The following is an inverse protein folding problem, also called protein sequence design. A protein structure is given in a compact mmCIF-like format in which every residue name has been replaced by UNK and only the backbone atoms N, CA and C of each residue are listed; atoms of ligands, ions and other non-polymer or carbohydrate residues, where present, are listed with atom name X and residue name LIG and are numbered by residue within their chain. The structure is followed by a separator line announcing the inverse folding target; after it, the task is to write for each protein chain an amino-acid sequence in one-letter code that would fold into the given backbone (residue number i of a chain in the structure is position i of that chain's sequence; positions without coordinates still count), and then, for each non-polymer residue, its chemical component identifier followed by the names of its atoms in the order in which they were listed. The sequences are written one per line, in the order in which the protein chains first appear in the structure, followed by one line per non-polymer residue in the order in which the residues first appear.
data_IF_851711920414
#
_entry.id   IF_851711920414
#
_cell.length_a   1.000
_cell.length_b   1.000
_cell.length_c   1.000
_cell.angle_alpha   90.00
_cell.angle_beta   90.00
_cell.angle_gamma   90.00
#
_symmetry.space_group_name_H-M   'P 1'
#
loop_
_entity.id
_entity.type
_entity.pdbx_description
1 polymer ?
#
# COMPACT_ATOMS: atom_id res chain seq x y z
N UNK A 1 16.92 -0.63 -29.02
CA UNK A 1 17.69 -0.16 -27.52
C UNK A 1 17.35 1.16 -26.49
N UNK A 2 17.18 2.27 -26.79
CA UNK A 2 16.42 3.29 -25.99
C UNK A 2 14.70 2.72 -25.38
N UNK A 3 14.35 2.18 -26.42
CA UNK A 3 12.56 2.46 -25.74
C UNK A 3 12.88 1.24 -25.05
N UNK A 4 13.45 -0.57 -25.21
CA UNK A 4 13.91 -1.39 -23.86
C UNK A 4 14.02 -0.77 -22.95
N UNK A 5 15.08 0.66 -22.47
CA UNK A 5 15.78 1.16 -21.59
C UNK A 5 14.62 1.96 -20.67
N UNK A 6 14.18 2.66 -22.01
CA UNK A 6 12.94 3.34 -21.23
C UNK A 6 11.78 2.66 -20.86
N UNK A 7 11.42 1.35 -21.14
CA UNK A 7 10.27 0.44 -20.37
C UNK A 7 11.14 -0.08 -19.49
N UNK A 8 12.27 -0.10 -19.18
CA UNK A 8 13.04 -0.71 -18.08
C UNK A 8 12.73 0.04 -16.77
N UNK A 9 13.42 1.54 -17.43
CA UNK A 9 13.41 2.44 -16.34
C UNK A 9 12.25 2.93 -16.16
N UNK A 10 10.59 3.05 -16.71
CA UNK A 10 10.04 3.28 -16.21
C UNK A 10 9.21 2.28 -15.29
N UNK A 11 9.55 0.87 -15.56
CA UNK A 11 9.25 -0.56 -14.22
C UNK A 11 10.08 -0.17 -13.24
N UNK A 12 11.61 -0.15 -13.16
CA UNK A 12 12.39 0.21 -11.52
C UNK A 12 11.50 1.69 -11.14
N UNK A 13 11.29 3.03 -11.77
CA UNK A 13 10.65 3.70 -11.20
C UNK A 13 9.24 3.68 -10.71
N UNK A 14 8.09 2.60 -11.59
CA UNK A 14 7.15 2.11 -10.72
C UNK A 14 7.19 1.09 -9.64
N UNK A 15 8.24 0.19 -9.66
CA UNK A 15 8.45 -0.57 -8.39
C UNK A 15 8.59 0.21 -7.45
N UNK A 16 9.44 1.49 -7.43
CA UNK A 16 10.28 2.33 -6.39
C UNK A 16 8.77 3.08 -5.78
N UNK A 17 8.18 3.52 -6.57
CA UNK A 17 6.98 4.08 -5.91
C UNK A 17 5.75 3.30 -5.32
N UNK A 18 5.46 1.90 -5.77
CA UNK A 18 4.99 0.93 -5.04
C UNK A 18 5.64 0.77 -3.96
N UNK A 19 6.89 0.47 -3.88
CA UNK A 19 7.41 -0.16 -2.67
C UNK A 19 7.53 0.85 -1.73
N UNK A 20 7.64 2.11 -1.70
CA UNK A 20 7.52 3.35 -1.05
C UNK A 20 6.40 3.77 -0.64
N UNK A 21 5.05 3.14 -1.50
CA UNK A 21 4.36 3.79 -1.24
C UNK A 21 3.28 2.66 0.35
N UNK A 22 3.95 1.56 -0.34
CA UNK A 22 3.43 0.55 0.81
C UNK A 22 4.54 0.43 2.42
N UNK A 23 5.63 1.09 2.43
CA UNK A 23 6.30 1.25 3.32
C UNK A 23 5.89 2.50 4.02
N UNK A 24 5.14 3.65 3.56
CA UNK A 24 4.68 4.51 4.46
C UNK A 24 3.29 4.14 4.80
N UNK A 25 2.94 3.38 4.19
CA UNK A 25 1.69 2.34 4.52
C UNK A 25 1.12 1.84 5.56
N UNK A 26 2.58 1.07 6.02
CA UNK A 26 2.61 -0.38 6.98
C UNK A 26 3.60 0.15 8.14
N UNK A 27 4.59 1.53 7.71
CA UNK A 27 5.37 1.93 8.84
C UNK A 27 4.46 2.68 10.13
N UNK A 28 4.10 1.98 11.46
CA UNK A 28 3.76 2.93 12.10
C UNK A 28 3.88 4.37 12.64
N UNK A 29 2.81 4.99 13.04
CA UNK A 29 2.89 6.64 12.87
C UNK A 29 4.72 7.21 14.03
N UNK A 30 4.35 6.66 15.25
CA UNK A 30 5.47 7.13 15.51
C UNK A 30 7.17 6.65 15.29
N UNK A 31 7.09 6.08 14.06
CA UNK A 31 8.60 5.50 12.72
C UNK A 31 8.39 6.54 12.33
N UNK A 32 7.54 7.72 11.83
CA UNK A 32 7.81 8.36 10.39
C UNK A 32 8.05 9.10 10.79
N UNK A 33 9.12 9.73 9.84
CA UNK A 33 9.72 11.03 9.53
C UNK A 33 8.55 12.36 9.96
N UNK A 34 7.34 12.08 9.53
CA UNK A 34 6.90 13.41 9.99
C UNK A 34 6.42 13.26 11.42
N UNK A 35 5.88 11.80 11.88
CA UNK A 35 6.14 12.14 13.56
C UNK A 35 7.23 12.80 14.41
N UNK A 36 8.44 12.20 13.90
CA UNK A 36 9.63 12.66 14.54
C UNK A 36 9.81 13.61 14.05
N UNK A 37 9.52 14.47 13.57
CA UNK A 37 9.51 16.25 13.29
C UNK A 37 8.02 16.88 13.77
N UNK A 38 7.25 16.38 14.57
CA UNK A 38 5.82 17.14 14.85
C UNK A 38 4.99 17.27 14.10
N UNK A 39 5.10 16.53 12.89
CA UNK A 39 4.36 17.61 12.13
C UNK A 39 2.47 16.67 12.06
N UNK A 40 2.73 15.52 12.12
CA UNK A 40 1.64 14.78 12.45
C UNK A 40 1.78 13.73 14.38
N UNK A 41 0.88 13.87 14.70
CA UNK A 41 0.58 13.19 16.13
C UNK A 41 0.34 11.27 15.98
N UNK A 42 0.39 10.78 16.49
CA UNK A 42 0.46 8.99 17.42
C UNK A 42 -0.65 8.88 15.96
N UNK A 43 -1.54 9.28 15.50
CA UNK A 43 -2.97 8.87 15.40
C UNK A 43 -3.13 9.56 13.65
N UNK A 44 -2.20 9.91 13.17
CA UNK A 44 -1.87 10.31 11.69
C UNK A 44 -2.70 11.83 11.44
N UNK A 45 -3.13 12.71 13.03
CA UNK A 45 -3.84 13.97 12.47
C UNK A 45 -2.09 14.95 11.92
N UNK A 46 -2.81 15.64 11.36
CA UNK A 46 -1.27 17.00 11.09
C UNK A 46 -1.69 18.15 11.89
N UNK A 47 -0.50 18.04 12.31
CA UNK A 47 -0.89 19.17 13.54
C UNK A 47 0.10 20.60 12.93
N UNK A 48 1.01 20.49 11.77
CA UNK A 48 1.42 21.80 11.01
C UNK A 48 1.53 21.00 9.98
N UNK A 49 0.57 22.12 8.70
CA UNK A 49 0.23 22.61 7.90
C UNK A 49 1.40 22.48 6.69
N UNK A 50 1.78 22.12 5.43
CA UNK A 50 2.38 22.31 4.71
C UNK A 50 3.04 23.71 4.48
N UNK A 51 2.32 24.90 4.57
CA UNK A 51 2.79 25.73 4.11
C UNK A 51 3.50 26.88 5.41
N UNK A 52 3.19 26.06 6.39
CA UNK A 52 4.44 26.59 7.87
C UNK A 52 5.93 25.59 7.86
N UNK A 53 5.88 24.62 6.56
CA UNK A 53 7.40 24.01 7.02
C UNK A 53 8.05 24.53 5.61
N UNK A 54 9.27 25.21 6.79
CA UNK A 54 10.36 25.99 5.80
C UNK A 54 11.78 24.98 5.56
N UNK A 55 11.46 24.13 6.19
CA UNK A 55 13.34 23.16 6.17
C UNK A 55 12.91 22.28 4.93
N UNK A 56 14.00 21.73 4.29
CA UNK A 56 14.00 20.99 3.06
C UNK A 56 13.52 19.57 4.25
N UNK A 57 13.86 19.11 4.96
CA UNK A 57 13.46 17.17 5.22
C UNK A 57 12.08 17.56 6.40
N UNK A 58 11.34 18.49 6.41
CA UNK A 58 9.98 18.92 6.48
C UNK A 58 8.98 18.58 5.66
N UNK A 59 9.48 19.32 4.28
CA UNK A 59 8.47 19.11 2.96
C UNK A 59 9.21 18.01 2.06
N UNK A 60 9.99 17.19 2.59
CA UNK A 60 10.60 15.87 2.29
C UNK A 60 9.33 14.84 2.99
N UNK A 61 9.57 14.59 4.19
CA UNK A 61 8.47 14.13 5.14
C UNK A 61 7.21 14.48 5.09
N UNK A 62 6.53 15.61 3.96
CA UNK A 62 5.46 16.26 4.27
C UNK A 62 5.07 16.31 2.48
N UNK A 63 5.08 14.99 1.65
CA UNK A 63 4.69 14.99 0.67
C UNK A 63 3.31 14.95 0.00
N UNK A 64 2.69 15.15 -0.96
CA UNK A 64 1.46 14.88 -1.45
C UNK A 64 1.31 13.04 -1.88
N UNK A 65 2.15 12.48 -1.73
CA UNK A 65 1.91 10.68 -1.56
C UNK A 65 1.61 10.56 -0.10
N UNK A 66 2.35 11.09 1.25
CA UNK A 66 2.44 11.21 2.26
C UNK A 66 0.99 11.37 2.72
N UNK A 67 0.71 12.83 2.61
CA UNK A 67 -1.07 12.80 2.46
C UNK A 67 -1.77 11.97 1.91
N UNK A 68 -1.72 11.72 1.01
CA UNK A 68 -2.53 10.27 0.22
C UNK A 68 -2.55 8.93 1.03
N UNK A 69 -1.44 8.55 1.34
CA UNK A 69 -0.94 7.31 2.17
C UNK A 69 -1.55 7.48 3.35
N UNK A 70 -1.24 8.42 4.17
CA UNK A 70 -1.78 8.83 5.48
C UNK A 70 -3.40 8.98 5.91
N UNK A 71 -4.15 9.63 4.87
CA UNK A 71 -5.71 9.44 4.46
C UNK A 71 -6.19 7.89 4.61
N UNK A 72 -5.70 7.48 3.86
CA UNK A 72 -5.67 5.74 3.51
C UNK A 72 -5.49 5.21 4.87
N UNK A 73 -4.53 5.15 5.38
CA UNK A 73 -4.21 4.74 6.48
C UNK A 73 -5.54 4.77 7.80
N UNK A 74 -5.21 5.91 7.91
CA UNK A 74 -6.66 6.80 9.12
C UNK A 74 -7.36 6.04 8.60
N UNK A 75 -8.14 5.54 7.27
CA UNK A 75 -9.59 5.71 6.81
C UNK A 75 -9.24 3.65 7.32
N UNK A 76 -8.41 2.63 6.98
CA UNK A 76 -7.92 1.77 7.44
C UNK A 76 -7.92 1.30 9.05
N UNK A 77 -7.67 2.48 9.37
CA UNK A 77 -7.85 2.08 11.21
C UNK A 77 -8.56 2.32 11.46
N UNK A 78 -9.78 2.86 11.35
CA UNK A 78 -10.86 3.71 11.60
C UNK A 78 -12.31 2.56 11.45
N UNK A 79 -11.71 1.90 10.19
CA UNK A 79 -12.68 0.63 9.39
C UNK A 79 -12.74 -0.65 10.25
N UNK A 80 -13.76 -0.77 11.04
CA UNK A 80 -14.05 -2.18 11.79
C UNK A 80 -14.27 -2.98 10.68
N UNK A 81 -14.87 -2.57 9.33
CA UNK A 81 -14.67 -3.16 8.35
C UNK A 81 -14.31 -3.59 7.28
N UNK A 82 -13.01 -3.29 7.22
CA UNK A 82 -11.76 -4.29 7.01
C UNK A 82 -11.60 -5.75 7.02
N UNK A 83 -11.97 -6.31 7.50
CA UNK A 83 -12.33 -7.79 7.78
C UNK A 83 -13.28 -8.24 6.63
N UNK A 84 -14.74 -7.56 6.71
CA UNK A 84 -15.79 -8.33 5.77
C UNK A 84 -15.36 -8.05 4.33
N UNK A 85 -14.65 -6.80 4.00
CA UNK A 85 -14.20 -6.67 2.02
C UNK A 85 -13.36 -7.48 2.25
N UNK A 86 -12.17 -7.44 2.89
CA UNK A 86 -11.15 -8.41 2.41
C UNK A 86 -11.49 -9.95 2.91
N UNK A 87 -12.64 -10.61 3.69
CA UNK A 87 -12.62 -11.64 3.93
C UNK A 87 -13.75 -11.70 2.76
N UNK A 88 -14.60 -11.27 2.12
CA UNK A 88 -15.31 -11.16 1.18
C UNK A 88 -14.34 -11.52 -0.53
N UNK A 89 -13.23 -10.73 -0.24
CA UNK A 89 -12.03 -10.69 -1.28
C UNK A 89 -11.19 -12.22 -0.77
N UNK A 90 -10.66 -12.81 0.04
CA UNK A 90 -10.04 -13.93 0.73
C UNK A 90 -10.99 -15.06 0.16
N UNK A 91 -12.41 -14.76 0.52
CA UNK A 91 -13.70 -16.40 0.41
C UNK A 91 -13.36 -16.46 -1.04
N UNK A 92 -13.83 -15.24 -2.52
CA UNK A 92 -13.39 -15.10 -3.58
C UNK A 92 -12.18 -15.95 -4.54
N UNK A 93 -11.07 -15.72 -3.21
CA UNK A 93 -9.80 -15.79 -4.02
C UNK A 93 -9.70 -17.43 -3.51
N UNK A 94 -10.16 -17.46 -1.92
CA UNK A 94 -9.96 -19.58 -1.80
C UNK A 94 -11.10 -20.05 -2.65
N UNK A 95 -12.37 -19.91 -3.17
CA UNK A 95 -13.02 -20.34 -4.25
C UNK A 95 -12.31 -20.71 -5.71
N UNK A 96 -11.63 -19.37 -6.27
CA UNK A 96 -10.96 -19.42 -7.11
C UNK A 96 -9.87 -20.85 -7.11
N UNK A 97 -9.46 -20.43 -5.74
CA UNK A 97 -8.21 -21.51 -5.63
C UNK A 97 -8.93 -23.22 -5.48
N UNK A 98 -9.58 -23.31 -5.04
CA UNK A 98 -10.65 -24.52 -5.41
C UNK A 98 -11.15 -25.10 -6.30
N UNK A 99 -11.97 -24.07 -7.54
CA UNK A 99 -12.03 -24.33 -8.56
C UNK A 99 -10.80 -24.41 -9.56
N UNK A 100 -9.52 -23.80 -9.50
CA UNK A 100 -8.50 -24.20 -10.30
C UNK A 100 -7.53 -25.77 -9.28
N UNK A 101 -8.27 -26.28 -7.98
CA UNK A 101 -8.36 -27.60 -7.58
C UNK A 101 -8.90 -28.65 -8.46
N UNK A 102 -10.21 -28.33 -8.76
CA UNK A 102 -11.44 -29.64 -9.29
C UNK A 102 -10.61 -29.45 -10.93
N UNK A 103 -9.82 -28.29 -11.13
CA UNK A 103 -9.65 -28.94 -12.88
C UNK A 103 -8.45 -29.61 -13.07
N UNK A 104 -7.47 -30.07 -11.78
CA UNK A 104 -6.71 -30.63 -11.60
C UNK A 104 -6.47 -32.34 -11.18
N UNK A 105 -7.81 -32.41 -11.03
CA UNK A 105 -8.12 -34.26 -10.83
C UNK A 105 -8.88 -34.90 -11.72
N UNK A 106 -9.79 -34.03 -12.49
CA UNK A 106 -10.04 -34.60 -13.85
C UNK A 106 -9.66 -35.50 -14.62
N UNK A 107 -8.64 -35.33 -14.79
CA UNK A 107 -7.31 -36.07 -16.01
C UNK A 107 -7.65 -37.81 -15.45
N UNK A 108 -7.63 -38.07 -14.24
CA UNK A 108 -6.96 -39.28 -13.78
C UNK A 108 -9.03 -40.13 -13.33
N UNK A 109 -9.89 -39.66 -13.27
CA UNK A 109 -10.90 -40.43 -13.34
C UNK A 109 -11.54 -41.06 -14.40
N UNK A 110 -10.98 -40.70 -15.52
CA UNK A 110 -11.18 -40.93 -17.16
C UNK A 110 -10.70 -41.87 -17.06
N UNK A 111 -9.80 -42.74 -16.89
CA UNK A 111 -8.61 -44.40 -17.27
C UNK A 111 -9.31 -45.29 -16.22
N UNK A 112 -10.15 -45.22 -14.97
CA UNK A 112 -10.50 -46.70 -14.90
C UNK A 112 -12.16 -46.69 -15.05
#
# INVERSE_FOLDING_TARGET
MTVLREGILGAGVNLFFIYKFLRILTTPWENTDAFKLGIIDENGTILRKKRTLLKIEEKEAYTIMHRLVWKLKRLMEKVPFGKSRLASYAAALWLIKEEKSFHGNDKELQES
#
